data_IF_062578995741
#
_entry.id   IF_062578995741
#
_cell.length_a   1.000
_cell.length_b   1.000
_cell.length_c   1.000
_cell.angle_alpha   90.00
_cell.angle_beta   90.00
_cell.angle_gamma   90.00
#
_symmetry.space_group_name_H-M   'P 1'
#
loop_
_entity.id
_entity.type
_entity.pdbx_description
1 polymer ?
#
# COMPACT_ATOMS: atom_id res chain seq x y z
N UNK A 1 7.57 -26.70 -3.87
CA UNK A 1 7.58 -25.20 -4.17
C UNK A 1 6.59 -24.84 -2.98
N UNK A 2 6.93 -23.78 -1.92
CA UNK A 2 5.81 -22.89 -1.14
C UNK A 2 5.32 -21.50 -1.83
N UNK A 3 3.99 -21.61 -1.66
CA UNK A 3 3.42 -20.21 -1.90
C UNK A 3 2.51 -19.74 -0.57
N UNK A 4 3.29 -18.21 -0.98
CA UNK A 4 2.70 -17.20 -0.27
C UNK A 4 1.72 -16.08 -0.73
N UNK A 5 0.48 -15.63 0.08
CA UNK A 5 0.09 -15.21 -0.30
C UNK A 5 -0.21 -13.90 0.80
N UNK A 6 -0.67 -12.88 0.35
CA UNK A 6 -0.57 -12.01 0.72
C UNK A 6 -2.27 -10.85 0.17
N UNK A 7 -3.10 -10.33 1.21
CA UNK A 7 -4.02 -9.54 0.91
C UNK A 7 -3.07 -8.35 0.10
N UNK A 8 -4.16 -7.68 -0.82
CA UNK A 8 -3.80 -6.45 -2.01
C UNK A 8 -4.69 -5.25 -1.46
N UNK A 9 -4.35 -4.17 -1.45
CA UNK A 9 -4.72 -3.22 -1.18
C UNK A 9 -6.30 -3.00 -2.40
N UNK A 10 -6.19 -3.52 -3.23
CA UNK A 10 -7.42 -3.47 -4.44
C UNK A 10 -8.60 -3.99 -3.38
N UNK A 11 -8.40 -5.08 -2.28
CA UNK A 11 -9.65 -5.36 -1.22
C UNK A 11 -10.44 -4.19 -0.83
N UNK A 12 -9.34 -3.43 -0.79
CA UNK A 12 -9.81 -2.05 0.07
C UNK A 12 -10.40 -1.42 -1.34
N UNK A 13 -10.08 -1.37 -2.14
CA UNK A 13 -11.04 -0.91 -3.54
C UNK A 13 -12.19 -1.34 -3.39
N UNK A 14 -12.30 -2.61 -3.74
CA UNK A 14 -13.43 -3.45 -3.71
C UNK A 14 -14.59 -2.59 -2.96
N UNK A 15 -13.75 -2.65 -1.51
CA UNK A 15 -15.05 -1.96 -0.47
C UNK A 15 -15.39 -0.80 -0.53
N UNK A 16 -14.52 0.38 -0.99
CA UNK A 16 -15.00 1.40 -1.11
C UNK A 16 -15.94 1.89 -1.98
N UNK A 17 -15.43 0.84 -3.39
CA UNK A 17 -16.50 1.36 -4.33
C UNK A 17 -17.90 0.69 -4.16
N UNK A 18 -18.04 -0.59 -3.38
CA UNK A 18 -19.14 -0.98 -3.01
C UNK A 18 -20.14 -0.32 -1.90
N UNK A 19 -19.70 0.80 -1.31
CA UNK A 19 -19.91 1.86 -1.38
C UNK A 19 -20.35 3.35 -1.41
N UNK A 20 -20.18 3.20 -3.22
CA UNK A 20 -20.40 4.51 -3.72
C UNK A 20 -18.72 5.07 -4.25
N UNK A 21 -18.17 4.84 -3.64
CA UNK A 21 -16.74 5.93 -3.32
C UNK A 21 -16.09 5.86 -4.60
N UNK A 22 -15.40 6.43 -5.60
CA UNK A 22 -14.67 5.90 -6.84
C UNK A 22 -12.94 6.27 -6.20
N UNK A 23 -12.26 5.60 -6.33
CA UNK A 23 -11.31 5.18 -6.02
C UNK A 23 -9.95 5.07 -7.28
N UNK A 24 -9.22 5.63 -7.06
CA UNK A 24 -8.28 6.39 -7.98
C UNK A 24 -6.74 5.94 -7.74
N UNK A 25 -6.44 4.84 -8.55
CA UNK A 25 -4.77 4.31 -8.39
C UNK A 25 -4.22 5.01 -8.84
N UNK A 26 -3.46 6.05 -7.57
CA UNK A 26 -2.76 7.46 -8.10
C UNK A 26 -1.38 6.72 -8.68
N UNK A 27 -0.57 6.06 -7.45
CA UNK A 27 0.91 6.19 -7.19
C UNK A 27 1.09 4.73 -6.53
N UNK A 28 2.55 4.07 -6.94
CA UNK A 28 3.21 2.76 -6.29
C UNK A 28 4.59 3.59 -5.73
N UNK A 29 5.27 3.19 -4.65
CA UNK A 29 6.14 3.90 -4.06
C UNK A 29 6.90 3.82 -2.92
N UNK A 30 8.54 3.89 -2.75
CA UNK A 30 9.24 3.70 -1.52
C UNK A 30 8.55 4.85 -0.03
N UNK A 31 8.58 4.52 0.77
CA UNK A 31 8.22 5.12 1.66
C UNK A 31 9.24 5.29 3.12
N UNK A 32 10.04 6.36 3.07
CA UNK A 32 11.21 6.49 4.25
C UNK A 32 10.16 6.05 5.41
N UNK A 33 11.00 5.83 6.34
CA UNK A 33 10.49 5.72 7.95
C UNK A 33 11.37 5.72 9.12
N UNK A 34 11.63 6.35 9.75
CA UNK A 34 11.76 7.28 10.89
C UNK A 34 11.57 7.17 12.32
N UNK A 35 12.28 6.75 13.15
CA UNK A 35 11.58 6.01 14.67
C UNK A 35 10.05 5.69 14.74
N UNK A 36 10.04 4.23 13.61
CA UNK A 36 8.78 3.83 13.47
C UNK A 36 7.23 4.97 12.96
N UNK A 37 7.85 6.10 12.37
CA UNK A 37 6.81 6.88 11.67
C UNK A 37 7.23 7.39 10.14
N UNK A 38 6.15 7.21 9.61
CA UNK A 38 6.53 7.62 7.97
C UNK A 38 6.96 9.40 8.12
N UNK A 39 7.69 8.95 7.10
CA UNK A 39 8.60 10.94 6.38
C UNK A 39 7.96 11.36 5.52
N UNK A 40 8.13 10.56 4.33
CA UNK A 40 7.45 10.86 2.86
C UNK A 40 7.81 9.69 1.90
N UNK A 41 7.46 10.19 0.68
CA UNK A 41 7.85 9.12 -0.10
C UNK A 41 9.73 9.68 -0.99
N UNK A 42 9.96 8.67 -0.99
CA UNK A 42 11.34 8.96 -1.68
C UNK A 42 11.16 8.41 -3.07
N UNK A 43 10.77 7.47 -3.88
CA UNK A 43 10.59 6.97 -5.00
C UNK A 43 8.95 7.00 -4.82
N UNK A 44 8.54 7.05 -6.26
CA UNK A 44 6.53 7.59 -6.47
C UNK A 44 6.77 7.10 -7.96
N UNK A 45 6.18 5.88 -8.66
CA UNK A 45 5.74 5.65 -9.82
C UNK A 45 4.05 6.04 -10.24
N UNK A 46 3.84 6.83 -11.05
CA UNK A 46 2.32 6.84 -11.26
C UNK A 46 1.69 4.93 -11.95
N UNK A 47 0.35 4.56 -11.41
CA UNK A 47 0.08 3.45 -12.41
C UNK A 47 -0.12 4.10 -13.82
N UNK A 48 -0.88 5.10 -13.66
CA UNK A 48 -1.34 5.43 -15.23
C UNK A 48 -0.37 5.52 -15.79
N UNK A 49 -0.33 5.14 -16.90
CA UNK A 49 1.05 4.73 -18.12
C UNK A 49 1.66 3.97 -17.77
N UNK A 50 1.89 3.26 -16.81
CA UNK A 50 3.21 1.97 -16.77
C UNK A 50 2.26 0.88 -17.11
N UNK A 51 2.89 -0.34 -17.89
CA UNK A 51 2.60 -1.80 -17.34
C UNK A 51 3.47 -2.71 -16.62
N UNK A 52 4.04 -1.51 -15.89
CA UNK A 52 5.06 -2.71 -14.78
C UNK A 52 4.37 -1.95 -13.53
N UNK A 53 4.47 -2.97 -12.68
CA UNK A 53 4.04 -3.39 -11.18
C UNK A 53 5.18 -2.15 -10.44
N UNK A 54 4.78 -0.91 -10.36
CA UNK A 54 6.30 -0.49 -9.49
C UNK A 54 6.98 -0.69 -8.41
N UNK A 55 5.65 -1.33 -7.34
CA UNK A 55 6.69 -1.90 -6.03
C UNK A 55 7.63 -3.52 -6.13
N UNK A 56 6.33 -4.05 -6.69
CA UNK A 56 7.60 -5.11 -7.63
C UNK A 56 9.11 -4.46 -8.30
N UNK A 57 9.15 -3.67 -8.77
CA UNK A 57 10.13 -2.75 -9.87
C UNK A 57 11.56 -2.44 -8.56
N UNK A 58 10.32 -1.70 -7.52
CA UNK A 58 11.25 -1.44 -6.47
C UNK A 58 12.21 -2.81 -5.45
N UNK A 59 11.15 -3.51 -5.50
CA UNK A 59 11.95 -4.73 -4.76
C UNK A 59 13.29 -4.91 -5.72
N UNK A 60 13.33 -5.50 -6.53
CA UNK A 60 14.10 -6.09 -7.55
C UNK A 60 15.10 -5.13 -7.22
N UNK A 61 15.06 -4.05 -7.74
CA UNK A 61 16.14 -2.40 -7.77
C UNK A 61 16.62 -2.91 -6.08
N UNK A 62 16.28 -3.33 -5.39
CA UNK A 62 17.05 -2.83 -4.26
C UNK A 62 16.53 -1.67 -2.82
N UNK A 63 15.43 -1.00 -3.53
CA UNK A 63 15.12 0.17 -2.95
C UNK A 63 14.02 0.23 -1.63
N UNK A 64 14.22 -1.10 -1.08
CA UNK A 64 13.51 -1.87 -0.04
C UNK A 64 15.24 -1.76 1.40
N UNK A 65 14.29 -1.39 2.52
CA UNK A 65 15.21 -1.60 3.70
C UNK A 65 14.47 -2.55 4.60
N UNK A 66 12.84 -2.82 4.71
CA UNK A 66 12.20 -3.17 5.83
C UNK A 66 12.83 -4.25 6.85
N UNK A 67 13.93 -4.81 7.06
CA UNK A 67 14.17 -5.54 7.61
C UNK A 67 15.19 -4.87 8.84
N UNK A 68 15.48 -3.38 8.10
CA UNK A 68 16.34 -2.37 9.13
C UNK A 68 14.99 -1.77 9.74
N UNK A 69 13.57 -1.52 9.42
CA UNK A 69 12.55 -0.71 9.70
C UNK A 69 11.79 -1.62 10.62
N UNK A 70 11.52 -3.17 10.81
CA UNK A 70 11.81 -3.75 11.58
C UNK A 70 11.97 -3.61 12.81
N UNK A 71 13.81 -3.63 12.59
CA UNK A 71 14.64 -3.98 13.54
C UNK A 71 14.67 -2.91 14.38
N UNK A 72 14.50 -1.88 13.51
CA UNK A 72 14.94 -0.38 14.24
C UNK A 72 14.01 0.34 14.06
N UNK A 73 13.40 0.85 13.40
CA UNK A 73 12.04 1.56 13.13
C UNK A 73 12.68 2.52 12.23
N UNK A 74 14.11 2.37 11.66
CA UNK A 74 14.38 3.39 10.36
C UNK A 74 14.85 2.42 8.96
N UNK A 75 14.12 2.99 7.97
CA UNK A 75 14.71 2.68 6.39
C UNK A 75 13.46 2.67 5.62
N UNK A 76 13.31 1.80 5.03
CA UNK A 76 12.20 2.21 3.35
C UNK A 76 11.49 1.07 3.45
N UNK A 77 9.96 1.35 3.15
CA UNK A 77 9.31 0.15 3.05
C UNK A 77 8.25 0.74 1.57
N UNK A 78 7.53 -0.17 1.55
CA UNK A 78 6.83 -0.12 0.01
C UNK A 78 5.15 0.53 0.19
N UNK A 79 4.79 1.47 -0.02
CA UNK A 79 3.64 2.18 0.32
C UNK A 79 2.96 2.22 -1.44
N UNK A 80 1.36 2.77 -1.35
CA UNK A 80 0.68 2.96 -2.34
C UNK A 80 -0.38 4.54 -1.97
N UNK A 81 -0.69 5.01 -2.76
CA UNK A 81 -1.39 6.15 -2.66
C UNK A 81 -2.43 5.95 -3.90
N UNK A 82 -3.82 6.15 -2.83
CA UNK A 82 -5.25 5.84 -3.73
C UNK A 82 -5.77 7.51 -3.49
N UNK A 83 -6.41 7.87 -4.53
CA UNK A 83 -7.07 9.14 -4.05
C UNK A 83 -8.88 9.01 -4.16
N UNK A 84 -9.38 9.60 -3.38
CA UNK A 84 -10.44 9.53 -3.43
C UNK A 84 -11.37 11.35 -3.26
N UNK A 85 -12.46 10.82 -3.96
CA UNK A 85 -13.44 12.52 -3.44
C UNK A 85 -13.22 13.38 -2.30
N UNK A 86 -12.81 14.65 -2.01
CA UNK A 86 -12.59 15.73 -0.58
C UNK A 86 -13.65 15.05 0.04
N UNK A 87 -15.27 15.18 -0.42
CA UNK A 87 -16.28 14.63 0.00
C UNK A 87 -16.89 13.43 0.53
N UNK A 88 -15.77 12.52 0.13
CA UNK A 88 -16.06 11.27 0.52
C UNK A 88 -15.28 10.70 1.75
N UNK A 89 -13.75 11.53 1.88
CA UNK A 89 -13.55 11.68 3.44
C UNK A 89 -14.09 10.95 4.70
N UNK A 90 -14.79 11.25 5.21
CA UNK A 90 -15.80 11.16 5.93
C UNK A 90 -15.49 9.78 6.11
N UNK A 91 -16.78 8.81 5.25
CA UNK A 91 -16.85 7.84 4.65
C UNK A 91 -15.85 7.04 4.99
N UNK A 92 -14.76 7.06 4.14
CA UNK A 92 -13.80 6.62 3.80
C UNK A 92 -12.89 6.06 5.30
N UNK A 93 -12.66 7.18 6.10
CA UNK A 93 -12.51 6.89 7.24
C UNK A 93 -13.30 5.91 8.48
N UNK A 94 -14.54 6.08 8.42
CA UNK A 94 -15.46 5.50 9.02
C UNK A 94 -15.54 3.64 8.43
N UNK A 95 -15.42 3.78 7.11
CA UNK A 95 -15.42 1.95 6.21
C UNK A 95 -14.39 1.87 7.23
N UNK A 96 -12.81 2.52 6.80
CA UNK A 96 -11.21 2.08 7.49
C UNK A 96 -11.41 1.41 9.06
N UNK A 97 -12.03 2.52 10.10
CA UNK A 97 -12.33 2.18 11.16
C UNK A 97 -13.13 0.99 11.49
N UNK A 98 -14.19 0.52 10.71
CA UNK A 98 -14.76 -0.78 11.06
C UNK A 98 -13.81 -1.99 10.49
N UNK A 99 -13.00 -1.54 9.50
CA UNK A 99 -12.34 -2.28 8.67
C UNK A 99 -11.22 -2.97 9.81
N UNK A 100 -10.46 -2.03 10.78
CA UNK A 100 -9.59 -2.18 11.10
C UNK A 100 -9.62 -3.36 12.62
N UNK A 101 -11.15 -3.49 13.03
CA UNK A 101 -12.12 -4.71 13.91
C UNK A 101 -11.43 -5.70 13.08
N UNK A 102 -11.43 -6.42 11.70
CA UNK A 102 -11.42 -7.28 11.03
C UNK A 102 -10.25 -7.46 10.60
N UNK A 103 -8.52 -6.46 11.42
CA UNK A 103 -7.15 -6.73 10.90
C UNK A 103 -6.56 -6.27 9.95
N UNK A 104 -7.60 -5.11 8.94
CA UNK A 104 -6.90 -4.36 8.72
C UNK A 104 -6.42 -2.86 9.01
N UNK A 105 -4.92 -3.32 8.49
CA UNK A 105 -4.06 -1.73 9.00
C UNK A 105 -3.96 -0.63 7.79
N UNK A 106 -5.36 0.07 7.82
CA UNK A 106 -5.38 0.87 6.62
C UNK A 106 -6.49 2.56 7.40
N UNK A 107 -5.79 3.71 7.08
CA UNK A 107 -4.79 3.88 6.24
C UNK A 107 -3.38 3.98 7.23
N UNK A 108 -2.85 4.69 6.65
CA UNK A 108 -1.55 4.81 7.01
C UNK A 108 -1.72 6.93 8.05
N UNK A 109 -2.35 7.29 6.44
CA UNK A 109 -2.25 8.95 6.71
C UNK A 109 -3.49 9.04 5.48
N UNK A 110 -4.08 10.01 5.41
CA UNK A 110 -5.74 10.34 4.76
C UNK A 110 -5.32 12.29 4.84
N UNK A 111 -5.12 12.65 3.60
CA UNK A 111 -4.72 14.16 3.48
C UNK A 111 -4.13 14.68 2.06
N UNK A 112 -4.36 15.84 1.90
CA UNK A 112 -4.07 16.47 0.62
C UNK A 112 -2.43 17.20 0.75
N UNK A 113 -1.60 17.03 -0.14
CA UNK A 113 -0.06 17.24 -0.55
C UNK A 113 0.92 16.81 0.99
N UNK A 114 0.45 15.61 1.29
CA UNK A 114 0.98 14.83 2.59
C UNK A 114 2.62 14.21 1.75
N UNK A 115 3.00 13.74 2.92
CA UNK A 115 4.31 12.61 2.28
C UNK A 115 4.75 12.43 1.04
N UNK A 116 5.39 14.07 0.55
CA UNK A 116 6.02 14.56 -0.93
C UNK A 116 4.60 13.93 -2.45
N UNK A 117 3.53 13.89 -1.48
CA UNK A 117 2.54 13.73 -2.63
C UNK A 117 2.04 14.96 -3.36
N UNK A 118 1.93 15.02 -4.18
CA UNK A 118 1.61 16.42 -4.65
C UNK A 118 0.29 16.48 -4.87
N UNK A 119 -0.66 17.65 -4.25
CA UNK A 119 -1.86 17.70 -3.71
C UNK A 119 -2.89 18.05 -5.23
N UNK A 120 -3.86 17.23 -5.37
CA UNK A 120 -5.26 17.79 -6.56
C UNK A 120 -6.31 18.26 -6.09
N UNK A 121 -6.58 19.13 -6.73
CA UNK A 121 -7.80 20.18 -6.00
C UNK A 121 -9.39 19.84 -6.24
N UNK A 122 -9.14 18.26 -5.99
CA UNK A 122 -10.79 17.67 -5.58
C UNK A 122 -10.69 16.46 -5.25
N UNK A 123 -8.96 15.95 -4.40
CA UNK A 123 -8.77 14.76 -3.82
C UNK A 123 -8.12 14.62 -3.02
N UNK A 124 -8.56 13.91 -2.15
CA UNK A 124 -7.18 13.65 -0.79
C UNK A 124 -6.55 11.88 -1.26
N UNK A 125 -5.56 11.77 -0.51
CA UNK A 125 -4.73 10.65 -1.05
C UNK A 125 -5.02 9.86 0.48
N UNK A 126 -5.13 8.83 -0.24
CA UNK A 126 -5.00 7.49 1.36
C UNK A 126 -3.88 6.84 1.00
N UNK A 127 -3.06 7.03 1.75
CA UNK A 127 -1.62 6.10 1.90
C UNK A 127 -1.64 5.23 2.85
N UNK A 128 -1.11 3.46 2.08
CA UNK A 128 -1.12 2.79 2.76
C UNK A 128 0.18 1.58 2.54
N UNK A 129 0.47 0.95 3.78
CA UNK A 129 1.55 -0.11 2.95
C UNK A 129 1.10 -1.09 2.68
N UNK A 130 2.20 -1.92 1.46
CA UNK A 130 1.28 -2.79 0.45
C UNK A 130 1.85 -4.04 1.35
N UNK A 131 0.79 -5.12 0.92
CA UNK A 131 1.29 -6.70 1.45
C UNK A 131 2.56 -7.12 0.71
N UNK A 132 3.02 -6.89 -0.70
CA UNK A 132 3.97 -6.84 -0.62
C UNK A 132 5.40 -6.67 0.39
N UNK A 133 5.09 -6.09 1.49
CA UNK A 133 6.58 -5.66 2.45
C UNK A 133 6.66 -7.27 2.84
N UNK A 134 6.19 -7.60 2.68
CA UNK A 134 6.32 -9.68 3.43
C UNK A 134 7.19 -9.25 2.76
N UNK A 135 6.93 -9.67 1.28
CA UNK A 135 7.82 -10.19 -0.59
C UNK A 135 8.81 -9.21 -0.11
N UNK A 136 9.20 -8.12 -0.21
CA UNK A 136 10.52 -7.29 -0.48
C UNK A 136 11.02 -7.62 0.77
N UNK A 137 10.84 -8.23 2.23
CA UNK A 137 11.29 -8.33 3.46
C UNK A 137 12.14 -10.11 3.05
N UNK A 138 11.35 -11.04 2.18
CA UNK A 138 11.83 -12.09 2.17
C UNK A 138 12.83 -12.01 1.14
N UNK A 139 12.73 -11.38 -0.18
CA UNK A 139 13.76 -11.10 -1.20
C UNK A 139 15.19 -10.28 -0.45
N UNK A 140 14.66 -9.30 1.04
CA UNK A 140 16.46 -8.77 1.20
C UNK A 140 16.82 -10.02 2.28
N UNK A 141 16.46 -11.13 2.57
CA UNK A 141 16.65 -12.01 3.30
C UNK A 141 17.73 -13.14 2.23
N UNK A 142 17.53 -13.08 0.95
CA UNK A 142 18.28 -13.48 -0.60
C UNK A 142 17.07 -15.01 -0.52
N UNK A 143 15.99 -14.67 -0.50
CA UNK A 143 15.27 -15.62 -0.66
C UNK A 143 15.20 -15.57 -2.23
N UNK A 144 14.83 -16.38 -3.07
CA UNK A 144 14.02 -16.36 -4.92
C UNK A 144 13.00 -16.51 -4.78
N UNK A 145 12.22 -15.28 -4.73
CA UNK A 145 10.71 -15.63 -4.85
C UNK A 145 10.04 -15.36 -6.55
N UNK A 146 9.56 -16.08 -6.97
CA UNK A 146 8.52 -15.49 -7.94
C UNK A 146 7.21 -14.89 -7.55
N UNK A 147 7.27 -13.80 -8.41
CA UNK A 147 5.92 -13.02 -7.56
C UNK A 147 5.04 -13.48 -8.73
N UNK A 148 3.38 -13.63 -8.58
CA UNK A 148 2.56 -13.54 -9.90
C UNK A 148 1.35 -12.31 -8.86
N UNK A 149 1.05 -11.67 -9.69
CA UNK A 149 0.25 -10.15 -9.49
C UNK A 149 -0.82 -11.27 -9.89
N UNK A 150 -2.11 -10.90 -8.68
CA UNK A 150 -3.57 -11.01 -9.30
C UNK A 150 -3.66 -12.82 -9.24
N UNK A 151 -2.65 -13.30 -8.74
CA UNK A 151 -3.07 -15.25 -8.50
C UNK A 151 -4.27 -15.27 -8.12
N UNK A 152 -5.58 -14.51 -7.88
CA UNK A 152 -6.81 -14.99 -7.55
C UNK A 152 -7.78 -14.52 -7.33
N UNK A 153 -8.79 -14.69 -6.04
CA UNK A 153 -9.74 -13.98 -5.25
C UNK A 153 -10.12 -15.54 -4.73
N UNK A 154 -9.82 -14.89 -3.53
CA UNK A 154 -10.12 -16.02 -2.35
C UNK A 154 -11.03 -15.67 -0.87
N UNK A 155 -11.91 -16.65 -0.92
CA UNK A 155 -12.87 -15.98 0.29
C UNK A 155 -12.46 -15.37 1.56
N UNK A 156 -13.12 -14.52 1.77
CA UNK A 156 -12.00 -13.85 3.35
C UNK A 156 -12.27 -14.18 4.39
N UNK A 157 -13.45 -15.42 4.59
CA UNK A 157 -13.80 -16.22 5.43
C UNK A 157 -12.74 -17.75 5.51
N UNK A 158 -11.61 -17.38 5.18
CA UNK A 158 -10.05 -18.52 4.32
C UNK A 158 -9.66 -18.43 6.11
N UNK A 159 -9.60 -17.38 6.24
CA UNK A 159 -8.63 -16.21 7.29
C UNK A 159 -9.07 -16.59 8.65
N UNK A 160 -10.23 -16.96 9.12
CA UNK A 160 -11.02 -16.73 10.36
C UNK A 160 -10.59 -18.40 10.99
#
# INVERSE_FOLDING_TARGET
YTGIITVCNITMDGVLRDHGIPVKMAFGGTMEVADRKPVGFVNLIGYRGTTVDPLLLFINAGHTSIDNVIRTGNGVVLAIVREVPDAAVPTVNSIADALKEYGFMFPIATGSGIYNVRADPYRTSIIAYSGMNIIGHAVEKGINIRTELGAGTIPFSIFE
#
